data_IF_883892925918
#
_entry.id   IF_883892925918
#
_cell.length_a   1.000
_cell.length_b   1.000
_cell.length_c   1.000
_cell.angle_alpha   90.00
_cell.angle_beta   90.00
_cell.angle_gamma   90.00
#
_symmetry.space_group_name_H-M   'P 1'
#
loop_
_entity.id
_entity.type
_entity.pdbx_description
1 polymer ?
#
# COMPACT_ATOMS: atom_id res chain seq x y z
N UNK A 1 14.51 -19.68 -1.51
CA UNK A 1 13.41 -18.90 -0.50
C UNK A 1 14.13 -17.94 0.14
N UNK A 2 14.22 -16.38 0.05
CA UNK A 2 14.88 -15.70 0.64
C UNK A 2 14.06 -14.85 2.49
N UNK A 3 13.81 -14.91 3.32
CA UNK A 3 13.14 -14.31 4.06
C UNK A 3 13.16 -12.81 4.27
N UNK A 4 14.30 -12.14 3.27
CA UNK A 4 14.42 -11.16 3.04
C UNK A 4 13.59 -10.36 2.08
N UNK A 5 13.13 -11.67 0.99
CA UNK A 5 11.51 -11.00 0.15
C UNK A 5 10.76 -10.40 0.84
N UNK A 6 10.33 -11.24 2.30
CA UNK A 6 8.86 -10.71 2.83
C UNK A 6 9.66 -9.45 3.48
N UNK A 7 10.50 -8.34 3.34
CA UNK A 7 10.24 -7.15 3.90
C UNK A 7 10.42 -6.35 2.88
N UNK A 8 9.51 -4.78 3.12
CA UNK A 8 10.21 -3.69 1.79
C UNK A 8 10.34 -2.81 3.40
N UNK A 9 11.80 -2.21 2.43
CA UNK A 9 12.10 -1.09 3.21
C UNK A 9 11.86 0.32 2.85
N UNK A 10 11.66 1.47 3.62
CA UNK A 10 11.65 2.73 2.91
C UNK A 10 13.67 3.33 2.95
N UNK A 11 14.01 4.15 2.74
CA UNK A 11 14.84 4.52 2.81
C UNK A 11 15.44 5.93 3.35
N UNK A 12 16.43 6.42 3.82
CA UNK A 12 16.73 7.65 4.49
C UNK A 12 15.94 9.13 4.06
N UNK A 13 16.57 8.79 2.93
CA UNK A 13 16.76 10.43 2.28
C UNK A 13 16.21 10.15 0.48
N UNK A 14 16.47 11.32 -0.53
CA UNK A 14 16.23 11.32 -1.31
C UNK A 14 17.61 10.80 -2.14
N UNK A 15 18.58 10.46 -1.92
CA UNK A 15 19.51 9.74 -2.22
C UNK A 15 19.90 8.93 -1.74
N UNK A 16 20.41 7.64 -2.59
CA UNK A 16 21.33 6.44 -1.82
C UNK A 16 22.18 6.48 -1.49
N UNK A 17 22.83 6.78 -0.58
CA UNK A 17 23.75 6.76 0.37
C UNK A 17 24.57 5.63 0.88
N UNK A 18 25.83 5.88 0.56
CA UNK A 18 27.04 4.17 0.53
C UNK A 18 25.97 3.53 1.52
N UNK A 19 25.85 3.60 2.84
CA UNK A 19 25.49 2.78 3.84
C UNK A 19 24.02 2.04 3.54
N UNK A 20 23.21 2.92 2.76
CA UNK A 20 22.13 2.22 2.53
C UNK A 20 22.28 1.23 1.82
N UNK A 21 22.85 1.58 0.29
CA UNK A 21 23.19 0.74 -0.85
C UNK A 21 24.54 -0.34 -0.57
N UNK A 22 25.01 -0.75 0.66
CA UNK A 22 25.77 -1.98 1.33
C UNK A 22 24.45 -2.39 1.89
N UNK A 23 23.53 -1.85 2.76
CA UNK A 23 22.81 -2.80 3.42
C UNK A 23 21.60 -3.53 2.49
N UNK A 24 21.12 -2.98 1.37
CA UNK A 24 20.35 -3.20 0.54
C UNK A 24 21.31 -4.62 -0.95
N UNK A 25 22.47 -4.18 -0.79
CA UNK A 25 23.07 -5.13 -2.37
C UNK A 25 23.47 -6.66 -0.92
N UNK A 26 23.58 -6.25 -0.08
CA UNK A 26 23.95 -7.26 1.29
C UNK A 26 22.43 -8.03 1.45
N UNK A 27 21.52 -7.41 1.45
CA UNK A 27 20.37 -8.18 1.73
C UNK A 27 18.91 -8.93 1.11
N UNK A 28 18.94 -8.01 -0.24
CA UNK A 28 17.96 -7.93 -1.23
C UNK A 28 16.53 -8.01 -0.70
N UNK A 29 16.03 -6.83 0.15
CA UNK A 29 14.63 -6.72 0.06
C UNK A 29 13.89 -6.85 -0.53
N UNK A 30 12.46 -7.94 -0.80
CA UNK A 30 11.22 -7.89 -1.59
C UNK A 30 10.84 -6.61 -2.35
N UNK A 31 10.90 -5.33 -2.03
CA UNK A 31 10.27 -4.39 -2.56
C UNK A 31 11.00 -3.11 -1.45
N UNK A 32 11.35 -1.43 -1.99
CA UNK A 32 11.06 -0.56 -1.51
C UNK A 32 9.64 0.32 -1.58
N UNK A 33 9.49 1.06 -0.34
CA UNK A 33 8.77 1.74 -0.21
C UNK A 33 9.30 3.42 -0.09
N UNK A 34 8.83 4.11 -0.85
CA UNK A 34 9.01 5.69 -1.01
C UNK A 34 8.17 6.65 -0.55
N UNK A 35 8.71 7.59 0.32
CA UNK A 35 7.56 8.82 1.12
C UNK A 35 8.42 9.83 0.48
N UNK A 36 7.70 11.19 1.18
CA UNK A 36 7.67 12.44 0.72
C UNK A 36 9.44 12.80 0.86
N UNK A 37 9.75 12.39 1.93
CA UNK A 37 11.10 12.29 2.25
C UNK A 37 12.53 12.07 1.15
N UNK A 38 11.52 10.97 0.07
CA UNK A 38 12.11 10.54 -1.15
C UNK A 38 12.13 11.63 -2.26
N UNK A 39 11.20 12.48 -2.23
CA UNK A 39 11.15 13.41 -3.66
C UNK A 39 11.01 14.46 -3.45
N UNK A 40 11.87 15.27 -4.23
CA UNK A 40 12.68 16.06 -4.08
C UNK A 40 12.00 17.07 -5.46
N UNK A 41 12.82 16.53 -6.74
CA UNK A 41 12.48 16.93 -8.13
C UNK A 41 12.41 15.30 -9.25
N UNK A 42 11.70 15.88 -10.41
CA UNK A 42 11.63 14.87 -11.30
C UNK A 42 13.27 14.06 -11.96
N UNK A 43 14.09 14.93 -11.87
CA UNK A 43 15.31 14.32 -12.07
C UNK A 43 16.09 13.39 -10.95
N UNK A 44 16.11 14.00 -9.68
CA UNK A 44 16.52 13.53 -8.44
C UNK A 44 16.17 12.09 -8.78
N UNK A 45 14.32 11.83 -8.78
CA UNK A 45 13.48 10.86 -8.60
C UNK A 45 14.02 10.13 -8.91
N UNK A 46 14.23 10.13 -10.60
CA UNK A 46 14.64 9.03 -11.43
C UNK A 46 16.01 8.66 -11.39
N UNK A 47 16.98 9.71 -10.70
CA UNK A 47 18.72 8.84 -10.29
C UNK A 47 17.95 7.85 -9.24
N UNK A 48 17.38 8.29 -8.15
CA UNK A 48 17.30 7.33 -6.90
C UNK A 48 16.75 6.17 -7.54
N UNK A 49 15.53 6.17 -8.35
CA UNK A 49 15.15 4.74 -8.79
C UNK A 49 16.05 3.96 -9.81
N UNK A 50 16.82 4.76 -10.49
CA UNK A 50 17.68 3.99 -11.39
C UNK A 50 18.92 3.33 -10.32
N UNK A 51 19.04 3.94 -9.40
CA UNK A 51 20.46 3.22 -8.16
C UNK A 51 19.47 2.29 -7.72
N UNK A 52 18.19 2.59 -7.30
CA UNK A 52 17.65 1.22 -6.58
C UNK A 52 17.51 -0.06 -7.60
N UNK A 53 16.88 0.02 -8.91
CA UNK A 53 16.71 -0.63 -9.91
C UNK A 53 18.48 -1.31 -10.33
N UNK A 54 19.46 -0.48 -10.61
CA UNK A 54 20.37 -1.45 -10.46
C UNK A 54 20.95 -2.47 -9.38
N UNK A 55 20.51 -1.74 -7.64
CA UNK A 55 20.86 -2.69 -6.69
C UNK A 55 20.13 -4.20 -6.43
N UNK A 56 18.74 -3.52 -6.69
CA UNK A 56 17.52 -4.48 -6.60
C UNK A 56 16.47 -4.84 -7.73
N UNK A 57 17.17 -5.46 -8.85
CA UNK A 57 16.87 -5.15 -9.94
C UNK A 57 14.90 -5.99 -9.93
N UNK A 58 14.59 -6.70 -8.86
CA UNK A 58 13.55 -7.72 -8.81
C UNK A 58 12.90 -7.35 -7.86
N UNK A 59 12.88 -6.15 -6.61
CA UNK A 59 12.51 -5.39 -5.79
C UNK A 59 10.94 -4.65 -6.64
N UNK A 60 9.87 -4.93 -5.81
CA UNK A 60 8.73 -3.90 -5.78
C UNK A 60 9.26 -2.54 -5.60
N UNK A 61 8.73 -1.77 -6.29
CA UNK A 61 8.72 -0.03 -5.93
C UNK A 61 7.62 -0.10 -5.53
N UNK A 62 7.10 0.47 -4.37
CA UNK A 62 5.81 1.30 -3.51
C UNK A 62 5.71 2.62 -3.39
N UNK A 63 4.47 2.98 -3.43
CA UNK A 63 4.35 4.76 -2.76
C UNK A 63 3.03 4.36 -2.77
N UNK A 64 2.97 5.71 -1.39
CA UNK A 64 1.25 6.39 -1.48
C UNK A 64 1.07 7.23 -2.16
N UNK A 65 0.11 6.85 -3.07
CA UNK A 65 -0.67 8.07 -4.10
C UNK A 65 -1.99 8.23 -4.02
N UNK A 66 -2.17 8.51 -2.72
CA UNK A 66 -4.10 8.04 -3.17
C UNK A 66 -4.62 9.44 -3.32
N UNK A 67 -3.93 10.36 -4.23
CA UNK A 67 -4.58 11.50 -3.99
C UNK A 67 -4.71 12.55 -2.56
N UNK A 68 -5.27 13.50 -2.90
CA UNK A 68 -5.35 14.91 -1.50
C UNK A 68 -4.15 15.33 -0.52
N UNK A 69 -4.66 15.23 0.47
CA UNK A 69 -2.92 15.44 1.59
C UNK A 69 -2.02 13.82 1.30
N UNK A 70 -2.58 12.68 0.89
CA UNK A 70 -1.57 11.15 0.71
C UNK A 70 -1.52 10.99 -0.37
N UNK A 71 -0.47 11.95 -0.99
CA UNK A 71 -0.01 11.94 -2.49
C UNK A 71 1.28 12.67 -2.45
N UNK A 72 2.48 11.36 -2.24
CA UNK A 72 4.03 12.26 -2.34
C UNK A 72 5.03 12.36 -3.62
N UNK A 73 3.53 12.19 -4.59
CA UNK A 73 4.31 13.08 -6.12
C UNK A 73 3.96 14.20 -6.28
N UNK A 74 2.71 14.60 -5.75
CA UNK A 74 2.00 16.04 -5.79
C UNK A 74 3.29 17.36 -5.99
N UNK A 75 4.21 17.75 -5.65
CA UNK A 75 4.90 18.50 -6.17
C UNK A 75 5.92 18.34 -7.24
N UNK A 76 5.70 17.21 -7.69
CA UNK A 76 6.43 16.44 -9.40
C UNK A 76 5.50 16.59 -9.99
N UNK A 77 4.45 16.28 -10.19
CA UNK A 77 3.31 15.50 -11.21
C UNK A 77 1.99 16.48 -11.10
N UNK A 78 1.97 17.60 -9.79
CA UNK A 78 0.39 17.87 -9.52
C UNK A 78 -0.29 17.33 -8.38
N UNK A 79 -1.16 18.06 -7.74
CA UNK A 79 -1.74 17.02 -6.92
C UNK A 79 -3.16 16.36 -7.44
N UNK A 80 -3.30 15.32 -7.07
CA UNK A 80 -4.56 14.00 -7.50
C UNK A 80 -5.62 14.44 -6.39
N UNK A 81 -7.23 14.13 -7.11
CA UNK A 81 -7.73 14.56 -6.55
C UNK A 81 -7.98 13.75 -5.16
N UNK A 82 -8.23 14.38 -4.29
CA UNK A 82 -8.93 12.76 -3.19
C UNK A 82 -9.66 12.12 -3.10
N UNK A 83 -10.17 11.41 -2.60
CA UNK A 83 -11.31 10.14 -2.33
C UNK A 83 -12.45 10.99 -2.38
N UNK A 84 -12.72 11.59 -0.98
CA UNK A 84 -13.73 12.59 -0.97
C UNK A 84 -14.21 13.80 -2.08
N UNK A 85 -13.34 14.08 -2.50
CA UNK A 85 -13.29 15.02 -4.02
C UNK A 85 -14.11 13.55 -5.06
N UNK A 86 -13.25 13.32 -5.33
CA UNK A 86 -13.57 12.06 -5.79
C UNK A 86 -15.27 11.13 -6.29
N UNK A 87 -15.59 10.99 -4.93
CA UNK A 87 -16.77 10.62 -3.89
C UNK A 87 -18.03 11.70 -4.42
N UNK A 88 -17.98 13.31 -4.98
CA UNK A 88 -18.73 13.88 -5.15
C UNK A 88 -19.18 13.80 -6.82
N UNK A 89 -18.69 12.83 -7.04
CA UNK A 89 -18.90 12.82 -8.96
C UNK A 89 -18.80 11.54 -9.35
N UNK A 90 -19.39 11.16 -10.88
CA UNK A 90 -19.16 10.23 -10.98
C UNK A 90 -18.49 9.09 -11.24
N UNK A 91 -18.26 7.64 -10.98
CA UNK A 91 -17.68 6.73 -10.53
C UNK A 91 -16.68 6.88 -12.19
N UNK A 92 -16.57 7.67 -13.21
CA UNK A 92 -15.64 7.75 -14.23
C UNK A 92 -14.60 8.47 -13.46
N UNK A 93 -14.93 9.38 -13.03
CA UNK A 93 -13.93 10.81 -12.51
C UNK A 93 -12.62 9.38 -11.45
N UNK A 94 -13.03 8.51 -10.73
CA UNK A 94 -12.32 7.70 -9.85
C UNK A 94 -11.76 7.20 -11.10
N UNK A 95 -12.11 6.25 -12.42
CA UNK A 95 -11.22 5.69 -13.67
C UNK A 95 -10.32 6.60 -13.93
N UNK A 96 -10.30 7.88 -14.05
CA UNK A 96 -9.52 8.46 -14.90
C UNK A 96 -8.54 9.25 -13.36
N UNK A 97 -8.76 9.50 -12.39
CA UNK A 97 -7.90 9.83 -11.57
C UNK A 97 -6.96 8.70 -10.85
N UNK A 98 -7.62 7.10 -10.94
CA UNK A 98 -6.72 6.08 -10.71
C UNK A 98 -5.59 5.39 -12.29
N UNK A 99 -6.01 6.23 -13.47
CA UNK A 99 -5.38 6.46 -14.08
C UNK A 99 -4.51 7.19 -14.43
N UNK A 100 -4.36 8.19 -14.32
CA UNK A 100 -3.58 9.87 -14.13
C UNK A 100 -2.24 9.05 -13.06
N UNK A 101 -3.00 8.57 -11.77
CA UNK A 101 -1.71 8.47 -10.81
C UNK A 101 -0.87 7.30 -11.19
N UNK A 102 -1.34 6.68 -12.00
CA UNK A 102 -0.35 5.35 -12.73
C UNK A 102 0.51 5.65 -13.41
N UNK A 103 -0.42 6.08 -14.36
CA UNK A 103 0.87 7.38 -15.20
C UNK A 103 1.65 8.21 -14.84
N UNK A 104 1.48 8.24 -13.13
CA UNK A 104 2.41 9.41 -13.21
C UNK A 104 3.55 8.73 -12.38
N UNK A 105 3.17 7.30 -11.50
CA UNK A 105 3.86 6.83 -10.98
C UNK A 105 5.03 5.76 -12.04
N UNK A 106 4.41 5.36 -13.70
CA UNK A 106 5.53 4.97 -14.19
C UNK A 106 6.09 5.95 -15.12
N UNK A 107 6.11 7.17 -14.67
CA UNK A 107 6.88 7.95 -15.21
C UNK A 107 8.63 7.48 -14.59
N UNK A 108 7.89 7.00 -13.38
CA UNK A 108 9.88 6.89 -12.22
C UNK A 108 9.37 5.08 -12.20
N UNK A 109 9.30 4.06 -12.93
CA UNK A 109 8.95 2.86 -12.99
C UNK A 109 8.80 2.27 -11.90
N UNK A 110 7.68 2.84 -10.92
CA UNK A 110 6.94 2.93 -9.80
C UNK A 110 5.98 1.56 -10.17
N UNK A 111 5.85 0.72 -9.34
CA UNK A 111 4.96 -0.60 -9.60
C UNK A 111 3.54 -0.72 -8.73
N UNK A 112 3.39 -0.24 -7.50
CA UNK A 112 2.75 -0.35 -6.24
C UNK A 112 2.12 1.11 -6.22
N UNK A 113 0.65 1.40 -5.93
CA UNK A 113 -0.04 2.35 -4.96
C UNK A 113 -0.36 1.76 -4.11
N UNK A 114 -0.33 1.95 -3.23
CA UNK A 114 -1.03 1.79 -1.58
C UNK A 114 -2.03 2.78 -1.30
N UNK A 115 -2.76 1.98 -2.70
CA UNK A 115 -4.11 2.50 -2.46
C UNK A 115 -5.32 2.23 -3.54
N UNK A 116 -6.94 1.73 -3.51
CA UNK A 116 -6.98 2.73 -2.71
C UNK A 116 -8.11 2.46 -1.34
N UNK A 117 -8.08 3.50 -0.94
CA UNK A 117 -8.38 3.23 0.66
C UNK A 117 -9.93 2.92 0.44
N UNK A 118 -10.43 1.93 1.41
CA UNK A 118 -11.39 1.11 1.20
C UNK A 118 -12.37 1.50 2.69
N UNK A 119 -12.20 2.44 3.65
CA UNK A 119 -12.47 2.31 5.01
C UNK A 119 -13.58 2.87 4.37
N UNK A 120 -15.03 2.80 5.91
CA UNK A 120 -16.02 3.66 5.78
C UNK A 120 -15.54 5.11 6.52
N UNK A 121 -16.47 6.27 5.90
CA UNK A 121 -16.62 7.51 6.13
C UNK A 121 -17.98 7.34 7.84
N UNK A 122 -17.65 7.24 9.18
CA UNK A 122 -17.99 6.78 10.07
C UNK A 122 -18.49 8.31 11.27
N UNK A 123 -18.59 8.89 10.61
CA UNK A 123 -18.07 10.41 11.17
C UNK A 123 -17.60 10.87 12.33
N UNK A 124 -16.46 10.52 12.38
CA UNK A 124 -15.39 10.72 13.49
C UNK A 124 -14.71 11.38 13.07
N UNK A 125 -14.86 12.90 13.96
CA UNK A 125 -13.77 14.10 14.06
C UNK A 125 -12.30 13.63 14.39
N UNK A 126 -11.46 14.43 13.67
CA UNK A 126 -10.06 14.08 14.14
C UNK A 126 -9.40 12.12 13.86
N UNK A 127 -10.24 11.72 12.73
CA UNK A 127 -9.12 10.73 12.66
C UNK A 127 -8.29 10.75 11.61
N UNK A 128 -7.14 9.65 10.80
CA UNK A 128 -6.51 9.81 10.29
C UNK A 128 -6.46 9.31 8.80
N UNK A 129 -8.34 9.50 8.78
CA UNK A 129 -8.63 9.29 7.33
C UNK A 129 -9.65 10.19 6.67
N UNK A 130 -9.27 11.39 7.41
CA UNK A 130 -10.11 12.90 6.62
C UNK A 130 -9.55 13.02 5.14
N UNK A 131 -10.77 13.14 4.20
CA UNK A 131 -11.02 13.05 3.00
C UNK A 131 -10.41 12.09 2.02
N UNK A 132 -9.62 10.85 3.09
CA UNK A 132 -9.23 9.66 1.95
C UNK A 132 -10.39 8.38 2.00
N UNK A 133 -11.79 8.99 2.27
CA UNK A 133 -13.10 8.17 2.00
C UNK A 133 -13.07 8.49 0.72
N UNK A 134 -14.52 7.33 0.27
CA UNK A 134 -14.63 7.56 -0.96
C UNK A 134 -16.61 7.65 -0.52
N UNK A 135 -17.02 7.00 1.02
CA UNK A 135 -18.17 7.74 1.01
C UNK A 135 -18.00 6.80 2.11
N UNK A 136 -19.30 6.83 3.12
CA UNK A 136 -20.27 5.71 4.49
C UNK A 136 -20.02 4.56 4.30
N UNK A 137 -20.54 4.15 3.49
CA UNK A 137 -21.28 3.10 3.16
C UNK A 137 -20.75 2.26 1.83
N UNK A 138 -20.61 0.86 1.81
CA UNK A 138 -20.07 0.01 0.77
C UNK A 138 -20.74 0.51 -0.42
N UNK A 139 -22.24 0.49 -0.51
CA UNK A 139 -22.91 1.00 -2.24
C UNK A 139 -22.49 2.11 -2.79
N UNK A 140 -21.04 3.22 -1.38
CA UNK A 140 -20.73 4.41 -2.38
C UNK A 140 -19.26 4.14 -2.43
N UNK A 141 -18.60 3.21 -1.68
CA UNK A 141 -17.06 3.00 -1.81
C UNK A 141 -16.64 1.81 -2.98
N UNK A 142 -17.29 0.91 -3.04
CA UNK A 142 -17.25 -0.21 -3.77
C UNK A 142 -16.68 0.11 -5.48
N UNK A 143 -18.31 0.77 -5.88
CA UNK A 143 -18.17 0.84 -7.26
C UNK A 143 -16.82 1.86 -7.71
N UNK A 144 -16.88 3.07 -6.74
CA UNK A 144 -15.34 4.01 -7.15
C UNK A 144 -14.21 3.33 -6.68
N UNK A 145 -13.79 2.90 -6.17
CA UNK A 145 -12.70 1.69 -5.47
C UNK A 145 -12.55 1.21 -6.61
N UNK A 146 -13.22 0.29 -7.19
CA UNK A 146 -12.90 -0.16 -8.25
C UNK A 146 -12.70 0.54 -9.74
N UNK A 147 -13.36 1.64 -9.85
CA UNK A 147 -12.98 2.12 -10.74
C UNK A 147 -11.55 3.00 -10.51
N UNK A 148 -11.38 3.20 -9.71
CA UNK A 148 -9.98 3.48 -9.27
C UNK A 148 -8.83 2.16 -9.58
N UNK A 149 -9.19 0.99 -9.28
CA UNK A 149 -8.56 0.62 -9.25
C UNK A 149 -7.93 0.17 -10.93
N UNK A 150 -9.17 0.23 -11.54
CA UNK A 150 -9.34 -0.35 -13.02
C UNK A 150 -8.53 0.86 -14.12
N UNK A 151 -8.34 2.38 -13.19
CA UNK A 151 -7.58 3.19 -13.49
C UNK A 151 -6.21 2.65 -13.32
N UNK A 152 -5.41 2.04 -12.13
CA UNK A 152 -4.27 1.84 -11.44
C UNK A 152 -3.74 0.81 -12.87
N UNK A 153 -4.83 -0.37 -13.06
CA UNK A 153 -4.48 -1.58 -13.77
C UNK A 153 -3.82 -1.25 -15.27
N UNK A 154 -5.15 -0.04 -15.91
CA UNK A 154 -4.65 0.15 -17.21
C UNK A 154 -3.39 0.75 -17.18
N UNK A 155 -3.05 1.58 -16.60
CA UNK A 155 -1.92 2.45 -16.83
C UNK A 155 -0.56 1.31 -16.15
N UNK A 156 -0.91 0.04 -15.74
CA UNK A 156 0.32 -1.30 -15.00
C UNK A 156 0.69 -0.69 -14.15
N UNK A 157 0.08 -0.36 -13.20
CA UNK A 157 0.19 -0.14 -11.97
C UNK A 157 -0.28 -1.35 -11.05
N UNK A 158 0.01 -1.90 -9.75
CA UNK A 158 -0.74 -2.70 -9.13
C UNK A 158 -1.61 -1.71 -7.68
N UNK A 159 -2.18 -2.15 -7.30
CA UNK A 159 -3.45 -1.47 -5.95
C UNK A 159 -3.20 -2.19 -4.94
N UNK A 160 -3.08 -1.50 -4.10
CA UNK A 160 -3.39 -2.55 -2.34
C UNK A 160 -4.36 -1.45 -1.66
N UNK A 161 -5.76 -2.43 -1.27
CA UNK A 161 -6.64 -2.04 -0.27
C UNK A 161 -6.38 -1.93 0.72
N UNK A 162 -6.85 -0.43 2.01
CA UNK A 162 -6.35 -0.59 3.13
C UNK A 162 -7.91 -0.04 3.74
N UNK A 163 -7.56 0.06 4.83
CA UNK A 163 -6.60 -0.73 5.99
C UNK A 163 -7.12 -2.10 6.95
N UNK A 164 -7.16 -3.00 6.05
CA UNK A 164 -8.06 -3.99 6.58
C UNK A 164 -8.14 -3.81 8.08
N UNK A 165 -8.91 -4.50 9.11
CA UNK A 165 -10.41 -5.16 8.40
C UNK A 165 -11.45 -4.10 8.31
N UNK A 166 -10.79 -2.50 8.61
CA UNK A 166 -11.72 -1.10 8.53
C UNK A 166 -11.57 -0.03 9.39
N UNK A 167 -10.70 0.66 9.18
CA UNK A 167 -9.96 1.82 10.17
C UNK A 167 -10.87 2.44 10.03
N UNK A 168 -12.44 2.70 9.76
CA UNK A 168 -13.07 4.13 9.68
C UNK A 168 -13.42 4.40 10.80
N UNK A 169 -13.64 3.20 11.68
CA UNK A 169 -14.63 3.60 13.42
C UNK A 169 -13.14 3.01 14.17
N UNK A 170 -12.24 3.44 13.84
CA UNK A 170 -11.09 3.73 14.89
C UNK A 170 -10.89 5.24 15.54
N UNK A 171 -11.13 5.57 16.72
CA UNK A 171 -11.61 6.81 17.39
C UNK A 171 -10.21 7.78 17.24
N UNK A 172 -8.97 7.20 17.11
CA UNK A 172 -7.55 7.87 17.50
C UNK A 172 -6.83 7.56 16.31
N UNK A 173 -5.98 8.44 15.92
CA UNK A 173 -4.85 8.14 14.71
C UNK A 173 -4.23 6.99 15.80
N UNK A 174 -3.81 5.26 14.88
CA UNK A 174 -2.89 4.77 14.78
C UNK A 174 -1.67 4.99 14.65
N UNK A 175 -1.43 6.58 14.37
CA UNK A 175 0.14 6.53 13.90
C UNK A 175 1.17 7.10 15.42
N UNK A 176 -0.10 7.86 16.37
CA UNK A 176 0.33 8.23 17.92
C UNK A 176 0.31 7.64 18.52
N UNK A 177 -0.80 6.46 19.05
CA UNK A 177 -1.13 5.58 20.02
C UNK A 177 -2.08 4.10 18.90
N UNK A 178 -2.55 3.47 20.15
CA UNK A 178 -3.26 2.25 19.65
C UNK A 178 -4.59 2.52 19.85
N UNK A 179 -5.47 2.44 18.82
CA UNK A 179 -6.45 2.34 18.72
C UNK A 179 -7.25 1.46 18.48
N UNK A 180 -8.57 1.17 19.09
CA UNK A 180 -9.73 0.45 19.15
C UNK A 180 -10.92 0.42 18.61
N UNK A 181 -11.56 -0.39 18.11
CA UNK A 181 -12.85 -0.73 17.34
C UNK A 181 -14.17 -1.39 18.29
N UNK A 182 -14.41 -0.71 19.30
CA UNK A 182 -15.96 -1.27 20.62
C UNK A 182 -16.61 -1.84 19.42
N UNK A 183 -16.73 -1.76 18.37
CA UNK A 183 -18.26 -2.26 17.80
C UNK A 183 -18.48 -4.02 17.99
N UNK A 184 -19.87 -3.90 17.82
CA UNK A 184 -20.04 -5.30 18.10
C UNK A 184 -19.84 -6.47 16.31
N UNK A 185 -19.70 -7.06 16.43
CA UNK A 185 -19.03 -7.92 15.12
C UNK A 185 -20.34 -7.61 13.84
N UNK A 186 -21.41 -7.27 14.01
CA UNK A 186 -22.50 -7.20 13.08
C UNK A 186 -22.42 -5.88 12.52
N UNK A 187 -22.18 -4.73 13.26
CA UNK A 187 -22.11 -3.10 12.96
C UNK A 187 -20.48 -3.32 12.02
N UNK A 188 -19.31 -4.51 12.67
CA UNK A 188 -18.50 -4.38 11.60
C UNK A 188 -18.31 -5.00 10.03
N UNK A 189 -19.81 -5.79 10.32
CA UNK A 189 -19.85 -6.41 8.51
C UNK A 189 -19.75 -5.59 7.54
N UNK A 190 -20.10 -4.27 7.40
CA UNK A 190 -20.53 -3.55 6.30
C UNK A 190 -18.53 -3.01 5.59
N UNK A 191 -18.03 -2.86 7.09
CA UNK A 191 -16.46 -2.59 7.33
C UNK A 191 -15.61 -3.84 6.11
N UNK A 192 -16.25 -5.38 5.89
CA UNK A 192 -15.49 -6.49 5.20
C UNK A 192 -16.08 -6.32 3.81
N UNK A 193 -17.04 -5.72 3.54
CA UNK A 193 -17.80 -5.79 1.48
C UNK A 193 -16.82 -5.46 1.14
N UNK A 194 -16.50 -3.93 0.97
CA UNK A 194 -15.14 -3.43 -0.03
C UNK A 194 -14.52 -4.73 0.01
N UNK A 195 -13.62 -5.06 0.93
CA UNK A 195 -12.01 -5.97 0.85
C UNK A 195 -12.85 -7.63 0.20
N UNK A 196 -14.29 -7.85 0.87
CA UNK A 196 -14.80 -9.28 0.37
C UNK A 196 -15.17 -9.06 -1.45
N UNK A 197 -15.43 -7.91 -1.77
CA UNK A 197 -15.47 -7.38 -2.97
C UNK A 197 -14.36 -7.29 -4.23
N UNK A 198 -13.52 -7.04 -3.71
CA UNK A 198 -12.18 -6.00 -4.46
C UNK A 198 -10.79 -6.70 -4.02
N UNK A 199 -10.83 -7.29 -3.02
CA UNK A 199 -9.32 -7.28 -2.82
C UNK A 199 -8.63 -8.59 -3.48
N UNK A 200 -9.69 -9.60 -4.57
CA UNK A 200 -9.16 -10.39 -5.79
C UNK A 200 -8.76 -9.49 -6.64
N UNK A 201 -9.60 -8.11 -7.24
CA UNK A 201 -9.37 -7.41 -7.77
C UNK A 201 -7.69 -6.39 -7.86
N UNK A 202 -7.36 -6.45 -6.57
CA UNK A 202 -6.38 -5.50 -6.17
C UNK A 202 -5.08 -6.87 -6.02
N UNK A 203 -5.19 -7.53 -5.83
CA UNK A 203 -4.20 -8.66 -5.28
C UNK A 203 -3.56 -8.44 -4.57
N UNK A 204 -3.59 -7.51 -3.22
CA UNK A 204 -3.30 -7.07 -2.56
C UNK A 204 -4.08 -6.03 -1.31
N UNK A 205 -3.78 -6.69 -0.22
CA UNK A 205 -4.47 -6.36 0.62
C UNK A 205 -3.85 -5.37 2.16
N UNK A 206 -3.84 -4.24 2.91
CA UNK A 206 -2.78 -4.12 3.67
C UNK A 206 -3.63 -3.67 5.01
N UNK A 207 -3.06 -4.37 5.75
CA UNK A 207 -3.67 -5.11 7.48
C UNK A 207 -3.16 -3.91 8.29
N UNK A 208 -4.44 -2.94 9.27
CA UNK A 208 -3.84 -2.01 9.87
C UNK A 208 -4.01 -2.23 11.43
N UNK A 209 -3.33 -1.16 12.00
CA UNK A 209 -3.34 -1.66 13.29
C UNK A 209 -3.82 -1.91 14.68
N UNK A 210 -4.87 -1.22 13.74
CA UNK A 210 -5.90 -0.85 15.31
C UNK A 210 -6.62 -2.60 15.64
N UNK A 211 -7.23 -2.35 17.08
CA UNK A 211 -7.42 -3.21 18.08
C UNK A 211 -9.38 -3.98 17.16
N UNK A 212 -9.59 -5.03 17.34
CA UNK A 212 -11.21 -5.20 17.27
C UNK A 212 -11.45 -6.63 18.26
N UNK A 213 -12.00 -5.55 19.54
CA UNK A 213 -12.48 -6.70 20.09
C UNK A 213 -13.24 -7.86 19.98
N UNK A 214 -14.33 -7.57 19.30
CA UNK A 214 -15.21 -7.98 18.57
C UNK A 214 -14.80 -9.48 17.52
N UNK A 215 -13.34 -9.02 17.26
CA UNK A 215 -13.08 -10.22 16.14
C UNK A 215 -12.26 -10.92 16.66
N UNK A 216 -11.65 -10.30 17.86
CA UNK A 216 -9.97 -10.93 18.49
C UNK A 216 -10.23 -10.63 19.51
N UNK A 217 -10.64 -11.53 20.25
CA UNK A 217 -10.99 -11.21 22.41
C UNK A 217 -9.37 -10.84 22.92
N UNK A 218 -7.78 -11.63 22.07
CA UNK A 218 -6.79 -11.60 22.60
C UNK A 218 -6.22 -9.83 22.80
N UNK A 219 -7.06 -8.94 22.57
CA UNK A 219 -6.50 -7.21 22.10
C UNK A 219 -5.48 -7.24 21.69
N UNK A 220 -5.33 -8.06 20.36
CA UNK A 220 -3.70 -8.07 19.57
C UNK A 220 -4.50 -7.13 18.58
N UNK A 221 -3.46 -6.54 18.21
CA UNK A 221 -3.54 -5.43 17.04
C UNK A 221 -4.01 -5.94 15.28
N UNK A 222 -4.66 -5.66 14.58
CA UNK A 222 -5.25 -6.64 13.50
C UNK A 222 -3.89 -7.12 12.94
N UNK A 223 -2.78 -6.25 12.96
CA UNK A 223 -1.79 -6.83 11.73
C UNK A 223 -0.85 -8.28 12.83
N UNK A 224 -0.90 -8.18 14.05
CA UNK A 224 -0.45 -9.23 15.21
C UNK A 224 -1.87 -10.53 15.58
N UNK A 225 -2.75 -10.44 14.52
CA UNK A 225 -3.76 -11.39 14.65
C UNK A 225 -4.44 -12.29 13.85
N UNK A 226 -3.63 -13.41 14.09
CA UNK A 226 -3.75 -14.95 13.07
C UNK A 226 -5.33 -15.21 13.68
N UNK A 227 -6.37 -14.78 14.12
CA UNK A 227 -7.84 -14.61 14.37
C UNK A 227 -8.39 -13.81 12.89
N UNK A 228 -7.70 -12.59 12.53
CA UNK A 228 -8.42 -11.48 11.52
C UNK A 228 -7.36 -12.01 10.65
N UNK A 229 -6.31 -11.90 10.51
CA UNK A 229 -5.73 -12.17 9.40
C UNK A 229 -6.01 -13.69 8.73
N UNK A 230 -6.17 -14.60 9.56
CA UNK A 230 -6.26 -16.16 9.21
C UNK A 230 -7.70 -16.47 9.35
N UNK A 231 -8.18 -16.08 10.28
CA UNK A 231 -9.97 -16.13 10.07
C UNK A 231 -10.61 -15.95 9.66
N UNK A 232 -10.12 -14.12 9.10
CA UNK A 232 -11.23 -13.81 8.69
C UNK A 232 -10.83 -13.45 7.02
N UNK A 233 -9.44 -12.58 7.16
CA UNK A 233 -9.10 -12.34 6.03
C UNK A 233 -8.64 -13.85 4.96
N UNK A 234 -8.63 -14.55 5.42
CA UNK A 234 -7.97 -16.27 4.35
C UNK A 234 -9.36 -16.87 4.70
N UNK A 235 -10.11 -17.02 5.69
CA UNK A 235 -10.74 -18.01 5.95
C UNK A 235 -12.19 -17.57 5.37
N UNK A 236 -12.69 -16.58 6.06
CA UNK A 236 -14.24 -16.03 5.88
C UNK A 236 -14.52 -15.43 4.65
N UNK A 237 -13.07 -14.29 3.63
CA UNK A 237 -13.52 -13.48 3.19
C UNK A 237 -12.58 -14.62 1.39
N UNK A 238 -11.72 -15.81 2.43
CA UNK A 238 -11.04 -16.49 1.04
C UNK A 238 -9.76 -15.59 -0.16
N UNK A 239 -9.28 -14.51 0.48
CA UNK A 239 -7.96 -14.19 -0.03
C UNK A 239 -7.13 -14.63 -0.40
N UNK A 240 -6.46 -14.88 -1.08
CA UNK A 240 -5.35 -15.61 -1.60
C UNK A 240 -4.19 -14.93 -2.16
N UNK A 241 -4.54 -13.77 -1.77
CA UNK A 241 -3.50 -12.53 -2.87
C UNK A 241 -2.23 -12.35 -1.29
N UNK A 242 -1.67 -11.02 -1.42
CA UNK A 242 -0.94 -10.28 -0.95
C UNK A 242 -1.39 -9.89 0.57
N UNK A 243 -0.56 -10.09 1.06
CA UNK A 243 -1.69 -9.50 2.79
C UNK A 243 0.04 -8.51 3.18
N UNK A 244 -0.51 -7.20 2.87
CA UNK A 244 1.29 -6.13 3.62
C UNK A 244 0.56 -5.83 5.28
N UNK A 245 1.71 -5.78 6.10
CA UNK A 245 1.43 -4.82 7.06
C UNK A 245 1.27 -3.97 6.97
N UNK A 246 0.47 -2.71 7.91
CA UNK A 246 0.95 -1.37 7.59
C UNK A 246 2.11 -1.18 8.40
N UNK A 247 2.93 0.05 8.46
CA UNK A 247 4.18 0.14 9.38
C UNK A 247 4.26 -0.41 10.13
N UNK A 248 5.09 -1.10 10.43
CA UNK A 248 5.59 -1.97 11.57
C UNK A 248 6.24 -0.88 12.16
N UNK A 249 6.97 0.32 11.95
CA UNK A 249 7.25 1.34 13.25
C UNK A 249 6.34 2.39 13.69
N UNK A 250 4.66 1.78 13.51
CA UNK A 250 3.99 2.83 13.97
C UNK A 250 3.72 2.43 15.58
N UNK A 251 3.75 3.86 16.43
CA UNK A 251 3.72 3.98 17.83
C UNK A 251 2.71 2.88 18.30
N UNK A 252 1.10 2.58 17.24
CA UNK A 252 0.47 1.54 18.34
C UNK A 252 1.27 0.24 18.56
N UNK A 253 2.34 -0.27 18.05
CA UNK A 253 2.40 -1.47 18.19
C UNK A 253 4.17 -1.72 19.12
N UNK A 254 4.34 -0.10 20.00
CA UNK A 254 5.21 -0.72 20.83
C UNK A 254 5.20 -1.23 21.88
N UNK A 255 3.78 -1.67 22.43
CA UNK A 255 3.96 -2.86 23.24
C UNK A 255 3.91 -3.94 22.60
N UNK A 256 4.48 -4.43 21.50
CA UNK A 256 4.73 -5.91 20.98
C UNK A 256 6.14 -5.91 20.95
N UNK A 257 7.25 -5.78 21.78
CA UNK A 257 8.20 -6.07 21.31
C UNK A 257 9.01 -5.06 20.70
N UNK A 258 10.51 -5.06 20.32
CA UNK A 258 11.60 -4.17 19.46
C UNK A 258 10.45 -4.56 18.19
N UNK A 259 11.33 -4.28 16.95
CA UNK A 259 10.86 -4.09 15.84
C UNK A 259 10.86 -5.00 14.93
N UNK A 260 12.19 -6.01 15.35
CA UNK A 260 12.22 -7.62 14.87
C UNK A 260 11.46 -8.45 15.50
N UNK A 261 11.28 -8.33 17.18
CA UNK A 261 10.27 -8.98 17.26
C UNK A 261 8.26 -8.86 16.93
N UNK A 262 8.43 -7.46 16.56
CA UNK A 262 6.79 -7.24 15.99
C UNK A 262 7.07 -7.55 14.94
N UNK A 263 7.50 -7.79 14.22
CA UNK A 263 7.81 -8.41 12.34
C UNK A 263 7.54 -9.45 12.66
N UNK A 264 8.00 -10.08 13.44
CA UNK A 264 8.30 -11.98 13.59
C UNK A 264 6.34 -12.16 13.93
N UNK A 265 6.35 -11.30 14.80
CA UNK A 265 5.07 -11.82 15.50
C UNK A 265 3.60 -11.65 14.15
N UNK A 266 3.97 -10.58 13.83
CA UNK A 266 3.00 -10.09 12.24
C UNK A 266 3.00 -11.12 10.92
N UNK A 267 4.39 -11.41 11.07
CA UNK A 267 4.55 -12.15 9.84
C UNK A 267 3.90 -13.50 10.23
N UNK A 268 4.41 -14.54 11.50
CA UNK A 268 3.87 -15.46 12.06
C UNK A 268 2.46 -15.54 12.34
N UNK A 269 1.82 -14.06 12.32
CA UNK A 269 0.23 -13.99 12.25
C UNK A 269 -0.02 -14.28 10.85
N UNK A 270 0.23 -14.27 9.89
CA UNK A 270 0.01 -14.27 8.17
C UNK A 270 0.09 -12.62 7.54
N UNK A 271 0.60 -11.75 7.79
CA UNK A 271 1.41 -10.94 6.90
C UNK A 271 2.40 -11.81 6.27
N UNK A 272 2.37 -11.09 4.63
CA UNK A 272 3.05 -11.60 3.91
C UNK A 272 4.38 -11.14 3.56
N UNK A 273 4.33 -9.81 3.74
CA UNK A 273 4.87 -8.27 3.52
C UNK A 273 5.32 -7.93 4.85
N UNK A 274 6.22 -7.14 5.31
CA UNK A 274 6.23 -6.32 6.36
C UNK A 274 6.87 -5.20 6.05
N UNK A 275 6.01 -4.02 6.26
CA UNK A 275 6.74 -2.86 5.86
C UNK A 275 7.72 -1.98 7.17
N UNK A 276 8.83 -1.83 7.16
CA UNK A 276 9.89 -1.26 7.76
C UNK A 276 10.42 -0.26 7.49
N UNK A 277 9.47 0.94 7.60
CA UNK A 277 9.45 2.22 6.47
C UNK A 277 10.39 3.21 6.87
N UNK A 278 11.36 3.54 8.00
CA UNK A 278 12.29 4.18 8.36
C UNK A 278 13.65 3.74 8.81
N UNK A 279 13.90 2.73 9.37
CA UNK A 279 14.50 2.00 10.29
C UNK A 279 15.53 1.09 9.07
N UNK A 280 15.97 1.77 7.92
CA UNK A 280 16.92 0.60 6.86
C UNK A 280 17.71 -0.09 8.03
N UNK A 281 18.41 0.17 8.75
CA UNK A 281 19.38 -0.61 9.52
C UNK A 281 18.86 -1.89 10.19
N UNK A 282 17.71 -1.94 10.12
CA UNK A 282 16.55 -3.02 11.39
C UNK A 282 16.96 -4.11 10.72
N UNK A 283 16.63 -3.83 9.22
CA UNK A 283 16.65 -5.04 7.60
C UNK A 283 17.33 -6.16 8.67
N UNK A 284 18.78 -6.50 8.62
CA UNK A 284 19.35 -7.38 9.01
C UNK A 284 18.51 -8.13 10.05
N UNK A 285 18.11 -7.55 11.16
CA UNK A 285 17.81 -8.00 12.74
C UNK A 285 16.54 -9.02 12.28
N UNK A 286 15.42 -7.95 11.58
CA UNK A 286 14.10 -8.34 11.22
C UNK A 286 14.38 -9.67 10.21
N UNK A 287 15.49 -9.84 8.97
CA UNK A 287 16.06 -11.04 8.41
C UNK A 287 16.35 -12.52 8.89
N UNK A 288 16.88 -12.10 10.12
CA UNK A 288 17.38 -13.05 10.93
C UNK A 288 16.82 -13.53 11.55
N UNK A 289 14.96 -13.04 11.96
CA UNK A 289 14.43 -13.59 13.09
C UNK A 289 13.20 -14.61 12.04
N UNK A 290 13.18 -13.20 10.63
CA UNK A 290 12.48 -14.45 9.91
C UNK A 290 12.99 -15.66 9.43
N UNK A 291 14.34 -15.78 9.28
CA UNK A 291 14.94 -16.75 9.09
C UNK A 291 15.09 -17.93 9.89
N UNK A 292 14.70 -17.91 11.26
CA UNK A 292 13.82 -18.87 12.16
C UNK A 292 13.48 -20.22 11.43
N UNK A 293 13.87 -21.31 12.02
CA UNK A 293 13.32 -22.65 11.23
C UNK A 293 12.31 -23.03 11.41
N UNK A 294 10.76 -22.23 12.36
CA UNK A 294 9.86 -22.86 12.67
C UNK A 294 9.16 -21.97 11.61
N UNK A 295 9.62 -20.93 10.80
CA UNK A 295 8.81 -20.04 9.95
C UNK A 295 9.35 -20.36 8.32
N UNK A 296 9.97 -21.75 8.41
CA UNK A 296 10.56 -21.95 7.07
C UNK A 296 8.99 -22.30 6.26
N UNK A 297 8.26 -22.78 6.70
CA UNK A 297 6.89 -23.03 6.21
C UNK A 297 6.32 -21.59 5.34
N UNK A 298 5.71 -21.01 6.81
CA UNK A 298 5.32 -20.24 6.54
C UNK A 298 6.14 -18.84 5.40
N UNK A 299 7.69 -19.09 5.30
CA UNK A 299 8.01 -18.23 4.35
C UNK A 299 7.96 -18.82 2.65
N UNK A 300 7.77 -19.83 2.88
CA UNK A 300 7.78 -20.78 1.13
C UNK A 300 5.87 -20.18 0.86
N UNK A 301 5.04 -20.02 2.00
CA UNK A 301 4.07 -19.73 1.49
C UNK A 301 3.86 -18.37 0.88
N UNK A 302 4.38 -17.27 1.92
CA UNK A 302 4.67 -15.66 1.54
C UNK A 302 5.19 -15.73 0.54
N UNK A 303 6.43 -16.39 -0.04
CA UNK A 303 6.77 -16.17 -1.36
C UNK A 303 6.44 -16.52 -2.61
N UNK A 304 5.41 -17.94 -2.66
CA UNK A 304 4.22 -17.81 -3.57
C UNK A 304 3.25 -17.11 -3.51
N UNK A 305 3.10 -16.21 -3.04
CA UNK A 305 1.90 -15.35 -2.81
C UNK A 305 2.74 -14.23 -3.53
N UNK A 306 3.99 -13.69 -2.88
CA UNK A 306 4.68 -12.45 -4.04
C UNK A 306 4.70 -12.95 -4.73
N UNK A 307 5.53 -14.01 -5.50
CA UNK A 307 6.04 -14.52 -6.81
C UNK A 307 4.15 -14.47 -7.69
N UNK A 308 3.23 -14.65 -7.22
CA UNK A 308 2.10 -14.68 -8.23
C UNK A 308 1.60 -13.24 -8.11
N UNK A 309 2.01 -12.13 -7.42
CA UNK A 309 1.90 -10.97 -6.90
C UNK A 309 2.62 -10.46 -8.30
N UNK A 310 4.14 -10.69 -8.00
CA UNK A 310 5.41 -9.94 -9.08
C UNK A 310 4.75 -10.32 -10.73
N UNK A 311 4.00 -11.41 -11.00
CA UNK A 311 3.82 -11.93 -11.73
C UNK A 311 2.59 -11.11 -12.52
N UNK A 312 1.40 -10.74 -11.73
CA UNK A 312 0.32 -9.98 -11.78
C UNK A 312 1.20 -8.47 -12.23
N UNK A 313 2.38 -7.95 -11.78
CA UNK A 313 2.48 -6.85 -11.60
C UNK A 313 3.22 -6.54 -13.37
N UNK A 314 3.64 -8.08 -13.90
CA UNK A 314 4.66 -8.18 -15.02
C UNK A 314 3.09 -8.06 -16.05
N UNK A 315 2.08 -8.98 -15.58
CA UNK A 315 1.30 -8.56 -16.64
C UNK A 315 0.22 -7.15 -16.90
N UNK A 316 -0.04 -6.71 -15.91
CA UNK A 316 -0.37 -5.39 -15.72
C UNK A 316 0.26 -4.58 -16.70
N UNK A 317 2.03 -4.77 -16.73
CA UNK A 317 2.76 -3.74 -17.50
C UNK A 317 2.78 -4.04 -19.14
N UNK A 318 1.46 -5.11 -19.16
CA UNK A 318 0.95 -5.82 -20.48
C UNK A 318 0.12 -4.85 -21.47
N UNK A 319 -0.51 -4.13 -20.31
CA UNK A 319 -1.70 -3.27 -20.97
C UNK A 319 -1.61 -2.74 -21.97
N UNK A 320 -2.45 -2.07 -22.86
CA UNK A 320 -2.32 -1.63 -24.06
C UNK A 320 -2.22 -0.05 -23.79
N UNK A 321 -2.76 0.43 -22.64
CA UNK A 321 -2.58 2.13 -22.25
C UNK A 321 -1.49 2.30 -22.10
N UNK A 322 -1.09 1.38 -20.76
CA UNK A 322 0.36 1.90 -20.32
C UNK A 322 1.37 1.34 -21.39
N UNK A 323 1.20 0.57 -22.52
CA UNK A 323 2.42 0.18 -23.94
C UNK A 323 2.18 1.81 -24.35
N UNK A 324 1.02 2.06 -24.59
CA UNK A 324 0.69 2.98 -25.55
C UNK A 324 1.45 4.58 -24.75
N UNK A 325 1.08 4.94 -23.66
CA UNK A 325 2.14 6.27 -22.75
C UNK A 325 3.31 5.86 -22.60
N UNK A 326 3.92 4.41 -22.70
CA UNK A 326 5.66 4.58 -22.64
C UNK A 326 6.09 4.48 -23.79
N UNK A 327 5.23 4.42 -25.11
CA UNK A 327 5.90 4.36 -26.89
C UNK A 327 6.08 5.73 -27.17
N UNK A 328 7.47 5.19 -27.85
CA UNK A 328 7.73 6.39 -28.79
C UNK A 328 7.99 7.87 -28.30
N UNK A 329 7.88 8.03 -26.90
CA UNK A 329 7.67 9.29 -25.54
C UNK A 329 9.06 9.36 -25.16
N UNK A 330 9.92 10.31 -25.24
CA UNK A 330 10.44 11.22 -23.80
C UNK A 330 10.07 11.17 -22.91
N UNK A 331 10.90 11.33 -21.59
CA UNK A 331 10.36 11.55 -20.12
C UNK A 331 9.30 12.38 -20.32
N UNK A 332 10.16 13.66 -20.23
CA UNK A 332 9.26 15.01 -20.33
C UNK A 332 8.46 15.31 -21.21
N UNK A 333 8.05 14.56 -22.40
CA UNK A 333 7.00 14.45 -23.05
C UNK A 333 6.12 13.90 -22.25
N UNK A 334 6.26 12.66 -21.50
CA UNK A 334 5.36 12.28 -20.85
C UNK A 334 4.87 12.52 -19.78
N UNK A 335 5.55 13.53 -18.99
CA UNK A 335 5.62 14.46 -17.88
C UNK A 335 4.32 15.81 -18.25
N UNK A 336 4.90 16.19 -19.23
CA UNK A 336 3.85 17.15 -19.96
C UNK A 336 2.51 16.24 -19.93
N UNK A 337 2.23 15.62 -20.46
CA UNK A 337 1.09 14.68 -20.85
C UNK A 337 0.39 14.85 -19.62
N UNK A 338 1.29 13.87 -18.39
CA UNK A 338 0.41 14.04 -17.07
C UNK A 338 -0.42 15.00 -16.56
N UNK A 339 0.89 16.24 -16.78
CA UNK A 339 0.36 17.48 -16.48
C UNK A 339 -0.78 17.92 -16.95
N UNK A 340 -0.92 17.72 -17.89
CA UNK A 340 -2.35 18.23 -18.62
C UNK A 340 -3.52 17.39 -18.82
N UNK A 341 -3.10 16.20 -18.57
CA UNK A 341 -4.47 14.92 -18.40
C UNK A 341 -4.76 15.71 -16.73
N UNK A 342 -3.72 15.92 -15.97
CA UNK A 342 -4.47 16.69 -14.58
C UNK A 342 -5.60 17.96 -14.84
N UNK A 343 -4.58 19.19 -15.30
CA UNK A 343 -5.46 20.01 -15.68
C UNK A 343 -6.73 20.02 -16.29
N UNK A 344 -6.97 19.11 -16.99
CA UNK A 344 -8.45 18.61 -17.97
C UNK A 344 -9.29 18.00 -16.73
N UNK A 345 -8.65 16.93 -16.01
CA UNK A 345 -10.09 16.53 -14.97
C UNK A 345 -9.85 17.26 -13.94
N UNK A 346 -8.85 18.05 -13.56
CA UNK A 346 -9.42 19.17 -12.51
C UNK A 346 -10.70 20.00 -13.21
N UNK A 347 -10.21 20.83 -14.10
CA UNK A 347 -11.20 21.62 -15.00
C UNK A 347 -12.41 20.81 -15.02
N UNK A 348 -13.02 19.75 -15.04
CA UNK A 348 -13.82 18.68 -15.64
C UNK A 348 -14.67 18.54 -13.94
N UNK A 349 -14.39 18.54 -13.27
CA UNK A 349 -14.97 18.30 -11.62
C UNK A 349 -14.89 19.88 -11.45
N UNK A 350 -14.57 20.76 -12.13
CA UNK A 350 -15.06 22.41 -11.30
C UNK A 350 -16.66 22.74 -11.65
#
# INVERSE_FOLDING_TARGET
MKPADQVFVGIPGPELDKVSAEILAAHQPGGVILFKRNVEDEEQLNELVTALRRILPEAVLAIDSEGGRVDRLRDVVGPAPSAALLARHSRSYSLHAGNWVAQSLRLFDIDVDFAPVVDLDRGLANNALDERYFGATPKEIIPRAQAFLSGLHNGGVGGCLKHFPGLGAAGEDTHFQMSAVYLPAEELKPDLEPFAALARLAGAVMVGHALYPAYDSSMRPATLSPVIIGGILRGRLGFEGLAFSDDMEMKALDAWGDLPERCEIAFAAGCDVLLVCHTLAALPAVVERLSHPSLEARVAEANRRLDTYRQRLITLRSAREYVDFMRNTSQGERLEKVRQTLAQLQESMG
#
